data_IF_714870390315
#
_entry.id   IF_714870390315
#
_cell.length_a   1.000
_cell.length_b   1.000
_cell.length_c   1.000
_cell.angle_alpha   90.00
_cell.angle_beta   90.00
_cell.angle_gamma   90.00
#
_symmetry.space_group_name_H-M   'P 1'
#
loop_
_entity.id
_entity.type
_entity.pdbx_description
1 polymer ?
#
# COMPACT_ATOMS: atom_id res chain seq x y z
N UNK A 1 -33.45 20.06 -2.50
CA UNK A 1 -32.43 18.99 -1.86
C UNK A 1 -31.90 18.98 -3.23
N UNK A 2 -30.68 19.98 -3.14
CA UNK A 2 -29.15 19.91 -3.82
C UNK A 2 -28.84 18.68 -3.24
N UNK A 3 -28.33 17.94 -4.59
CA UNK A 3 -27.41 16.90 -4.27
C UNK A 3 -26.19 17.18 -4.44
N UNK A 4 -25.69 16.57 -2.94
CA UNK A 4 -24.01 16.92 -2.41
C UNK A 4 -23.51 16.60 -3.17
N UNK A 5 -23.05 16.93 -4.69
CA UNK A 5 -21.59 16.37 -5.69
C UNK A 5 -20.31 16.41 -4.59
N UNK A 6 -20.96 15.27 -4.87
CA UNK A 6 -19.79 14.10 -3.93
C UNK A 6 -17.91 14.30 -4.37
N UNK A 7 -17.74 15.47 -3.85
CA UNK A 7 -16.17 15.67 -3.66
C UNK A 7 -15.23 14.83 -4.41
N UNK A 8 -14.67 14.57 -5.20
CA UNK A 8 -14.24 13.13 -5.39
C UNK A 8 -13.08 12.98 -4.57
N UNK A 9 -12.81 11.29 -4.03
CA UNK A 9 -12.35 11.36 -2.74
C UNK A 9 -10.47 11.22 -3.63
N UNK A 10 -10.14 12.31 -2.57
CA UNK A 10 -8.36 12.23 -2.73
C UNK A 10 -7.80 11.03 -2.68
N UNK A 11 -7.01 10.86 -4.20
CA UNK A 11 -6.18 9.68 -4.04
C UNK A 11 -5.11 9.88 -3.27
N UNK A 12 -4.34 9.17 -2.82
CA UNK A 12 -2.86 9.02 -2.08
C UNK A 12 -2.25 10.04 -2.71
N UNK A 13 -1.84 10.39 -3.91
CA UNK A 13 -1.18 11.60 -4.60
C UNK A 13 -1.40 12.56 -4.21
N UNK A 14 -2.76 13.04 -4.36
CA UNK A 14 -3.41 13.57 -3.58
C UNK A 14 -3.23 14.85 -1.99
N UNK A 15 -3.22 13.46 -1.49
CA UNK A 15 -3.21 13.92 0.21
C UNK A 15 -1.99 14.24 0.23
N UNK A 16 -0.92 13.62 -0.10
CA UNK A 16 0.65 14.09 -0.88
C UNK A 16 0.87 15.71 -0.56
N UNK A 17 0.36 16.05 -2.16
CA UNK A 17 0.80 17.24 -2.68
C UNK A 17 -0.33 18.19 -1.62
N UNK A 18 -1.17 18.22 -1.22
CA UNK A 18 -2.08 18.78 0.00
C UNK A 18 -1.26 19.00 1.27
N UNK A 19 -0.96 17.96 1.26
CA UNK A 19 -0.12 17.91 2.82
C UNK A 19 1.08 18.92 2.75
N UNK A 20 2.09 18.52 1.59
CA UNK A 20 3.21 19.98 1.15
C UNK A 20 2.49 20.85 1.30
N UNK A 21 2.21 21.06 0.21
CA UNK A 21 0.68 22.56 0.04
C UNK A 21 0.39 23.36 1.58
N UNK A 22 -0.05 22.38 2.50
CA UNK A 22 -0.42 22.53 3.92
C UNK A 22 0.75 23.34 4.67
N UNK A 23 2.28 22.75 4.76
CA UNK A 23 3.36 23.48 4.72
C UNK A 23 3.80 24.69 4.22
N UNK A 24 3.52 24.79 3.30
CA UNK A 24 4.05 26.24 2.44
C UNK A 24 4.00 25.86 1.36
N UNK A 25 3.54 27.19 0.05
CA UNK A 25 3.71 27.22 -1.17
C UNK A 25 4.44 26.74 -1.64
N UNK A 26 4.22 25.62 -2.96
CA UNK A 26 5.70 25.28 -3.86
C UNK A 26 5.34 24.82 -5.36
N UNK A 27 6.21 25.18 -5.44
CA UNK A 27 6.15 24.51 -7.59
C UNK A 27 6.01 23.12 -7.64
N UNK A 28 5.67 22.55 -8.85
CA UNK A 28 4.96 21.05 -8.67
C UNK A 28 6.66 20.31 -8.63
N UNK A 29 7.60 20.90 -9.23
CA UNK A 29 8.90 20.58 -9.25
C UNK A 29 9.50 20.18 -7.46
N UNK A 30 9.09 21.11 -7.33
CA UNK A 30 10.11 21.40 -5.89
C UNK A 30 8.94 20.46 -5.13
N UNK A 31 7.92 20.13 -5.03
CA UNK A 31 7.11 18.81 -4.27
C UNK A 31 7.61 17.94 -4.95
N UNK A 32 7.63 17.70 -5.95
CA UNK A 32 8.40 16.19 -6.33
C UNK A 32 9.89 15.99 -5.65
N UNK A 33 10.69 17.02 -5.49
CA UNK A 33 12.46 16.98 -4.88
C UNK A 33 11.79 16.56 -3.19
N UNK A 34 10.87 17.02 -2.46
CA UNK A 34 10.71 17.37 -1.42
C UNK A 34 10.19 15.94 -0.96
N UNK A 35 9.05 15.74 -1.82
CA UNK A 35 8.99 13.90 -1.23
C UNK A 35 9.41 13.00 -1.88
N UNK A 36 10.91 13.31 -2.59
CA UNK A 36 11.33 12.08 -2.68
C UNK A 36 12.90 12.05 -1.69
N UNK A 37 12.85 13.67 -1.03
CA UNK A 37 13.56 13.42 0.01
C UNK A 37 13.83 13.23 0.67
N UNK A 38 12.32 12.92 1.35
CA UNK A 38 11.41 12.36 2.66
C UNK A 38 10.79 10.96 2.11
N UNK A 39 11.62 10.21 1.46
CA UNK A 39 11.29 9.13 0.83
C UNK A 39 9.68 8.85 0.73
N UNK A 40 8.89 9.38 0.21
CA UNK A 40 7.48 9.42 0.21
C UNK A 40 6.78 8.80 -0.80
N UNK A 41 7.53 8.25 -1.80
CA UNK A 41 7.58 7.07 -3.02
C UNK A 41 7.38 6.13 -2.64
N UNK A 42 7.95 5.47 -1.24
CA UNK A 42 7.58 4.23 -0.40
C UNK A 42 6.25 4.50 0.23
N UNK A 43 5.62 5.31 0.39
CA UNK A 43 4.12 5.61 0.71
C UNK A 43 3.11 5.91 -0.56
N UNK A 44 3.55 6.10 -1.50
CA UNK A 44 2.75 6.67 -2.71
C UNK A 44 3.50 6.35 -3.95
N UNK A 45 3.30 6.16 -5.26
CA UNK A 45 3.81 6.36 -6.40
C UNK A 45 3.89 7.93 -7.20
N UNK A 46 4.71 7.93 -6.81
CA UNK A 46 5.33 9.45 -7.78
C UNK A 46 5.87 9.22 -8.50
N UNK A 47 5.14 9.87 -9.60
CA UNK A 47 5.93 10.13 -10.65
C UNK A 47 6.05 11.63 -11.21
N UNK A 48 6.44 12.15 -11.62
CA UNK A 48 6.69 13.95 -12.31
C UNK A 48 5.40 14.24 -12.83
N UNK A 49 5.24 13.59 -14.16
CA UNK A 49 4.12 13.93 -15.00
C UNK A 49 2.29 13.77 -13.80
N UNK A 50 2.37 12.68 -13.09
CA UNK A 50 1.14 12.88 -12.39
C UNK A 50 1.05 13.37 -10.98
N UNK A 51 2.47 14.11 -10.76
CA UNK A 51 2.33 14.88 -9.80
C UNK A 51 1.55 15.86 -10.61
N UNK A 52 2.06 16.93 -11.32
CA UNK A 52 1.57 18.07 -12.00
C UNK A 52 0.27 17.90 -12.61
N UNK A 53 -0.20 16.69 -13.29
CA UNK A 53 -1.65 16.50 -13.78
C UNK A 53 -2.11 16.28 -12.02
N UNK A 54 -2.06 15.92 -11.36
CA UNK A 54 -2.54 16.21 -9.79
C UNK A 54 -2.96 17.56 -9.35
N UNK A 55 -1.94 18.51 -9.62
CA UNK A 55 -1.38 19.20 -8.88
C UNK A 55 -2.80 20.54 -9.35
N UNK A 56 -2.70 20.40 -11.45
CA UNK A 56 -3.95 20.69 -12.15
C UNK A 56 -5.23 20.58 -11.51
N UNK A 57 -5.34 19.33 -11.30
CA UNK A 57 -6.76 18.81 -11.34
C UNK A 57 -7.03 19.34 -9.89
N UNK A 58 -6.73 19.54 -8.48
CA UNK A 58 -6.80 20.49 -7.32
C UNK A 58 -7.13 21.74 -7.89
N UNK A 59 -6.08 22.31 -8.08
CA UNK A 59 -6.68 23.68 -8.63
C UNK A 59 -8.17 23.90 -9.56
N UNK A 60 -8.33 22.87 -10.57
CA UNK A 60 -9.63 22.54 -10.82
C UNK A 60 -10.34 22.79 -9.92
N UNK A 61 -10.45 21.71 -9.44
CA UNK A 61 -11.12 21.65 -8.07
C UNK A 61 -10.95 22.86 -6.86
N UNK A 62 -10.32 23.97 -7.41
CA UNK A 62 -10.46 25.30 -6.27
C UNK A 62 -9.74 24.69 -4.68
N UNK A 63 -9.11 23.44 -4.37
CA UNK A 63 -8.83 22.94 -3.43
C UNK A 63 -7.05 23.26 -3.45
N UNK A 64 -6.31 23.72 -4.98
CA UNK A 64 -5.65 25.03 -4.61
C UNK A 64 -5.75 25.72 -5.63
N UNK A 65 -4.91 26.97 -5.52
CA UNK A 65 -4.84 28.07 -6.01
C UNK A 65 -3.50 28.57 -6.48
N UNK A 66 -2.79 29.27 -8.04
CA UNK A 66 -1.61 29.80 -8.22
C UNK A 66 -1.27 31.23 -7.61
N UNK A 67 -0.37 31.12 -7.12
CA UNK A 67 -0.11 32.35 -6.22
C UNK A 67 0.49 33.51 -7.13
N UNK A 68 1.36 33.21 -8.55
CA UNK A 68 2.13 33.94 -9.22
C UNK A 68 2.63 33.28 -9.93
N UNK A 69 3.53 33.65 -10.78
CA UNK A 69 4.82 32.96 -11.92
C UNK A 69 6.62 33.79 -11.34
N UNK A 70 6.81 33.36 -10.63
CA UNK A 70 8.57 33.90 -10.80
C UNK A 70 9.01 33.55 -11.99
N UNK A 71 9.26 34.30 -12.83
CA UNK A 71 10.19 34.44 -13.91
C UNK A 71 11.88 34.43 -13.12
N UNK A 72 12.84 34.12 -13.01
CA UNK A 72 13.93 33.54 -12.63
C UNK A 72 14.59 33.40 -13.95
N UNK A 73 15.21 34.64 -14.33
CA UNK A 73 16.05 34.84 -15.84
C UNK A 73 15.08 33.86 -17.33
N UNK A 74 16.31 33.31 -17.97
CA UNK A 74 15.56 32.15 -18.81
C UNK A 74 15.36 31.44 -18.72
N UNK A 75 14.35 31.14 -17.63
CA UNK A 75 13.72 29.69 -17.30
C UNK A 75 12.40 29.84 -17.74
N UNK A 76 11.94 28.58 -18.12
CA UNK A 76 10.10 28.48 -18.00
C UNK A 76 9.54 29.20 -17.01
N UNK A 77 8.24 29.78 -17.10
CA UNK A 77 7.30 29.94 -16.04
C UNK A 77 7.42 29.28 -15.11
N UNK A 78 7.19 29.51 -13.19
CA UNK A 78 7.36 28.55 -12.35
C UNK A 78 6.10 28.79 -11.35
N UNK A 79 4.75 28.61 -11.72
CA UNK A 79 3.97 28.54 -11.03
C UNK A 79 3.94 27.74 -9.62
N UNK A 80 3.86 28.53 -8.73
CA UNK A 80 3.51 28.27 -7.27
C UNK A 80 2.19 27.90 -6.98
N UNK A 81 2.11 27.36 -6.18
CA UNK A 81 0.64 26.88 -6.05
C UNK A 81 0.58 27.16 -4.66
N UNK A 82 -0.65 27.36 -3.52
CA UNK A 82 -0.93 27.42 -2.42
C UNK A 82 -1.89 26.68 -2.09
N UNK A 83 -2.16 25.81 -1.20
CA UNK A 83 -3.57 25.38 -0.44
C UNK A 83 -4.73 26.42 -0.23
N UNK A 84 -6.09 26.44 -0.58
CA UNK A 84 -6.97 26.87 -0.10
C UNK A 84 -7.75 25.91 1.26
N UNK A 85 -8.74 27.09 2.26
CA UNK A 85 -9.04 26.46 2.93
C UNK A 85 -10.17 25.10 2.60
N UNK A 86 -10.67 25.17 1.41
CA UNK A 86 -11.44 24.41 0.92
C UNK A 86 -10.72 23.22 0.92
N UNK A 87 -9.22 23.01 -0.05
CA UNK A 87 -8.21 22.09 0.32
C UNK A 87 -7.83 21.21 1.40
N UNK A 88 -7.67 22.42 2.63
CA UNK A 88 -7.35 21.84 3.95
C UNK A 88 -8.68 20.80 4.58
N UNK A 89 -9.61 21.70 4.63
CA UNK A 89 -10.48 20.66 5.23
C UNK A 89 -10.52 19.70 3.85
N UNK A 90 -10.56 18.81 2.80
CA UNK A 90 -10.66 18.16 1.92
C UNK A 90 -9.57 17.00 2.47
N UNK A 91 -8.26 17.58 2.75
CA UNK A 91 -7.26 16.93 3.44
C UNK A 91 -7.52 16.53 4.65
N UNK A 92 -7.87 17.19 5.77
CA UNK A 92 -8.18 16.51 7.47
C UNK A 92 -9.35 15.66 7.33
N UNK A 93 -10.33 15.73 5.86
CA UNK A 93 -11.63 14.94 6.37
C UNK A 93 -10.86 13.87 5.76
N UNK A 94 -10.22 13.32 4.16
CA UNK A 94 -9.68 12.75 3.50
C UNK A 94 -8.83 11.48 4.51
N UNK A 95 -8.08 11.96 5.46
CA UNK A 95 -6.73 11.52 6.40
C UNK A 95 -7.98 10.62 7.62
N UNK A 96 -8.67 11.59 7.76
CA UNK A 96 -9.46 11.10 9.17
C UNK A 96 -10.70 9.87 8.77
N UNK A 97 -10.91 9.57 7.42
CA UNK A 97 -11.98 9.14 6.87
C UNK A 97 -10.80 7.49 6.97
N UNK A 98 -9.69 7.60 6.27
CA UNK A 98 -8.64 6.26 6.53
C UNK A 98 -8.41 5.79 7.50
N UNK A 99 -7.94 6.75 8.67
CA UNK A 99 -8.07 6.62 9.74
C UNK A 99 -9.34 5.71 11.01
N UNK A 100 -10.22 6.55 10.29
CA UNK A 100 -11.33 5.91 10.57
C UNK A 100 -12.01 4.48 11.00
N UNK A 101 -12.13 4.05 9.32
CA UNK A 101 -12.37 3.11 8.83
C UNK A 101 -11.13 2.46 7.24
N UNK A 102 -11.51 1.02 7.87
CA UNK A 102 -10.81 0.22 6.88
C UNK A 102 -11.17 0.40 5.28
N UNK A 103 -10.07 0.90 4.78
CA UNK A 103 -10.20 0.54 2.79
C UNK A 103 -10.21 -0.83 2.77
N UNK A 104 -10.81 -1.45 2.01
CA UNK A 104 -10.29 -2.53 1.38
C UNK A 104 -9.19 -2.15 0.30
N UNK A 105 -8.31 -2.75 0.62
CA UNK A 105 -7.10 -2.83 -0.10
C UNK A 105 -6.62 -3.88 -0.72
N UNK A 106 -6.22 -4.05 -1.93
CA UNK A 106 -6.35 -5.29 -2.81
C UNK A 106 -4.54 -5.53 -3.20
N UNK A 107 -3.69 -6.09 -2.21
CA UNK A 107 -2.77 -6.57 -2.00
C UNK A 107 -2.54 -7.64 -3.68
N UNK A 108 -1.68 -7.93 -4.18
CA UNK A 108 -1.04 -8.70 -4.89
C UNK A 108 -0.96 -9.96 -3.94
N UNK A 109 0.20 -9.94 -3.51
CA UNK A 109 0.07 -11.16 -2.60
C UNK A 109 -0.49 -12.19 -2.07
N UNK A 110 -1.52 -12.03 -1.67
CA UNK A 110 -2.76 -13.05 -1.71
C UNK A 110 -3.51 -13.57 -2.08
N UNK A 111 -2.95 -13.08 -3.60
CA UNK A 111 -4.19 -13.59 -5.01
C UNK A 111 -2.39 -14.55 -4.88
N UNK A 112 -1.64 -14.52 -5.26
CA UNK A 112 -0.39 -15.40 -5.27
C UNK A 112 -0.19 -16.88 -3.87
N UNK A 113 -0.74 -17.10 -3.05
CA UNK A 113 -0.81 -17.55 -1.69
C UNK A 113 -2.13 -18.36 -2.20
N UNK A 114 -3.46 -17.98 -2.65
CA UNK A 114 -4.29 -18.32 -3.06
C UNK A 114 -4.43 -19.20 -4.34
N UNK A 115 -3.42 -18.85 -5.50
CA UNK A 115 -2.74 -19.56 -6.36
C UNK A 115 -1.43 -20.30 -6.11
N UNK A 116 -1.07 -20.37 -4.91
CA UNK A 116 0.54 -21.26 -4.77
C UNK A 116 0.23 -22.55 -5.33
N UNK A 117 -1.13 -22.93 -4.78
CA UNK A 117 -1.48 -24.85 -4.98
C UNK A 117 -1.24 -25.01 -6.49
N UNK A 118 -1.10 -23.85 -7.76
CA UNK A 118 -0.46 -24.07 -9.14
C UNK A 118 0.92 -24.50 -9.29
N UNK A 119 1.98 -24.93 -8.25
CA UNK A 119 3.56 -24.89 -8.51
C UNK A 119 3.30 -26.40 -7.34
N UNK A 120 4.58 -26.77 -7.88
CA UNK A 120 5.03 -27.68 -7.04
C UNK A 120 5.58 -27.08 -5.67
N UNK A 121 5.52 -27.85 -4.46
CA UNK A 121 5.97 -27.57 -3.45
C UNK A 121 6.99 -27.08 -2.96
N UNK A 122 7.91 -27.56 -3.93
CA UNK A 122 9.54 -27.17 -3.87
C UNK A 122 9.59 -25.79 -4.08
N UNK A 123 9.13 -24.98 -5.38
CA UNK A 123 9.07 -24.22 -6.16
C UNK A 123 8.52 -22.95 -5.36
N UNK A 124 7.42 -23.17 -4.52
CA UNK A 124 6.82 -22.54 -3.46
C UNK A 124 7.85 -22.48 -2.11
N UNK A 125 8.42 -22.98 -1.56
CA UNK A 125 9.68 -22.88 -0.79
C UNK A 125 10.78 -22.17 -1.61
N UNK A 126 10.79 -22.36 -2.20
CA UNK A 126 12.31 -21.72 -3.03
C UNK A 126 11.97 -20.10 -2.90
N UNK A 127 10.67 -20.21 -3.33
CA UNK A 127 10.35 -18.56 -4.18
C UNK A 127 9.68 -17.79 -2.37
N UNK A 128 9.18 -18.42 -1.33
CA UNK A 128 8.79 -17.96 -0.80
C UNK A 128 9.98 -17.57 0.59
N UNK A 129 11.28 -18.27 0.15
CA UNK A 129 12.46 -18.21 1.03
C UNK A 129 13.49 -16.92 0.49
N UNK A 130 13.15 -16.50 -0.83
CA UNK A 130 13.38 -15.02 -1.30
C UNK A 130 12.93 -14.79 -0.94
N UNK A 131 11.54 -14.18 -1.11
CA UNK A 131 10.54 -13.50 -0.27
C UNK A 131 10.95 -13.17 1.09
N UNK A 132 11.03 -13.68 1.65
CA UNK A 132 10.96 -13.68 3.13
C UNK A 132 12.58 -13.27 3.50
N UNK A 133 13.78 -13.72 2.66
CA UNK A 133 15.09 -12.84 2.56
C UNK A 133 14.98 -11.15 2.31
N UNK A 134 14.02 -11.04 1.16
CA UNK A 134 13.73 -9.52 1.29
C UNK A 134 12.72 -8.92 2.17
N UNK A 135 12.16 -8.99 3.00
CA UNK A 135 11.15 -9.00 3.90
C UNK A 135 12.39 -8.29 4.92
N UNK A 136 12.49 -9.72 5.30
CA UNK A 136 13.99 -9.27 6.62
C UNK A 136 14.68 -8.15 6.37
N UNK A 137 15.40 -8.37 4.97
CA UNK A 137 16.20 -6.95 4.47
C UNK A 137 15.75 -5.66 4.70
N UNK A 138 14.39 -5.45 4.36
CA UNK A 138 13.80 -4.15 4.49
C UNK A 138 13.56 -3.74 6.31
N UNK A 139 13.27 -4.83 6.99
CA UNK A 139 12.90 -4.88 8.82
C UNK A 139 14.44 -4.13 8.78
N UNK A 140 15.30 -5.15 8.51
CA UNK A 140 16.89 -4.19 9.04
C UNK A 140 17.06 -2.60 8.44
N UNK A 141 16.69 -2.18 7.15
CA UNK A 141 16.50 -1.03 6.80
C UNK A 141 15.75 0.09 7.94
N UNK A 142 14.02 -0.69 8.41
CA UNK A 142 13.58 0.49 8.76
C UNK A 142 13.93 0.55 10.21
N UNK A 143 14.46 -0.91 11.05
CA UNK A 143 15.14 -0.53 12.09
C UNK A 143 16.67 0.46 12.33
N UNK A 144 17.12 0.26 11.35
CA UNK A 144 18.54 1.32 10.86
C UNK A 144 17.94 2.89 11.09
N UNK A 145 17.01 2.50 10.17
CA UNK A 145 16.02 4.34 10.24
C UNK A 145 15.50 4.45 11.29
N UNK A 146 14.68 3.84 12.47
CA UNK A 146 14.61 3.82 13.67
C UNK A 146 15.51 4.60 14.33
N UNK A 147 16.86 3.69 14.67
CA UNK A 147 17.63 4.15 14.89
C UNK A 147 18.11 5.64 14.63
N UNK A 148 18.39 6.26 14.00
CA UNK A 148 18.30 7.24 13.17
C UNK A 148 17.74 8.24 13.51
N UNK A 149 16.32 8.17 13.42
CA UNK A 149 15.66 9.05 13.80
C UNK A 149 15.35 9.80 15.47
N UNK A 150 15.63 8.64 16.20
CA UNK A 150 15.59 8.33 17.84
C UNK A 150 16.95 8.77 18.12
N UNK A 151 18.20 9.15 17.63
CA UNK A 151 19.20 9.47 17.54
C UNK A 151 19.61 11.24 17.57
N UNK A 152 18.63 11.31 16.29
CA UNK A 152 18.60 12.52 15.94
C UNK A 152 17.21 13.53 16.89
N UNK A 153 16.95 12.76 17.56
CA UNK A 153 15.33 13.44 18.30
C UNK A 153 14.44 13.72 17.29
N UNK A 154 13.87 12.84 16.52
CA UNK A 154 13.20 13.25 15.70
C UNK A 154 11.65 12.83 16.09
N UNK A 155 10.44 14.01 16.04
CA UNK A 155 9.46 13.80 17.00
C UNK A 155 8.79 12.98 16.14
N UNK A 156 8.42 11.78 17.04
CA UNK A 156 7.26 10.43 16.46
C UNK A 156 6.45 10.72 15.52
N UNK A 157 6.03 11.54 15.86
CA UNK A 157 4.61 11.99 14.51
C UNK A 157 4.96 11.90 13.52
N UNK A 158 6.44 12.51 13.15
CA UNK A 158 7.07 12.23 11.67
C UNK A 158 7.54 11.11 11.14
N UNK A 159 7.54 10.02 12.15
CA UNK A 159 8.23 8.57 11.56
C UNK A 159 7.12 7.76 11.73
N UNK A 160 5.84 7.71 12.12
CA UNK A 160 4.91 6.70 13.06
C UNK A 160 4.57 5.75 12.35
N UNK A 161 4.56 6.06 10.71
CA UNK A 161 4.48 5.28 9.79
C UNK A 161 5.39 3.65 9.42
N UNK A 162 6.73 4.40 9.64
CA UNK A 162 8.12 3.26 10.04
C UNK A 162 7.59 2.44 10.87
N UNK A 163 7.49 2.90 11.83
CA UNK A 163 6.96 1.86 12.69
C UNK A 163 5.61 0.68 12.72
N UNK A 164 4.82 1.08 11.90
CA UNK A 164 3.46 0.16 11.65
C UNK A 164 4.11 -0.49 10.16
N UNK A 165 4.55 0.07 9.37
CA UNK A 165 5.07 -0.97 8.14
C UNK A 165 6.26 -2.04 8.94
N UNK A 166 7.24 -1.51 9.67
CA UNK A 166 8.08 -2.51 10.54
C UNK A 166 7.41 -3.29 10.68
N UNK A 167 6.16 -2.92 11.58
CA UNK A 167 5.42 -3.90 12.48
C UNK A 167 4.76 -5.30 11.37
N UNK A 168 3.90 -4.62 10.43
CA UNK A 168 3.33 -5.30 9.76
C UNK A 168 4.54 -6.59 8.54
N UNK A 169 5.71 -6.02 8.45
CA UNK A 169 6.56 -6.94 7.88
C UNK A 169 7.22 -8.11 8.67
N UNK A 170 7.21 -7.54 9.56
CA UNK A 170 7.91 -8.92 10.87
C UNK A 170 6.89 -9.69 11.24
N UNK A 171 5.20 -9.70 11.05
CA UNK A 171 4.19 -10.30 11.50
C UNK A 171 3.89 -11.31 9.77
N UNK A 172 4.31 -10.88 8.52
CA UNK A 172 4.36 -11.22 7.56
C UNK A 172 5.29 -12.22 7.44
N UNK A 173 6.68 -11.84 7.76
CA UNK A 173 7.95 -13.10 7.79
C UNK A 173 7.92 -14.25 8.83
N UNK A 174 7.31 -13.28 9.88
CA UNK A 174 6.96 -14.55 11.03
C UNK A 174 5.73 -15.50 10.38
N UNK A 175 4.66 -15.33 9.83
CA UNK A 175 4.08 -16.07 8.84
C UNK A 175 4.59 -16.47 8.22
N UNK A 176 4.92 -16.30 7.19
CA UNK A 176 5.92 -17.11 6.05
C UNK A 176 6.90 -17.98 6.46
N UNK A 177 7.76 -18.03 7.58
CA UNK A 177 8.70 -19.01 8.21
C UNK A 177 7.70 -20.18 8.64
N UNK A 178 6.38 -19.82 9.20
CA UNK A 178 5.67 -20.94 9.58
C UNK A 178 5.14 -21.71 8.50
N UNK A 179 4.61 -20.98 7.45
CA UNK A 179 4.16 -21.47 6.23
C UNK A 179 5.11 -22.49 5.59
N UNK A 180 6.52 -22.19 5.44
CA UNK A 180 7.54 -22.98 4.68
C UNK A 180 8.09 -24.56 5.71
N UNK A 181 7.33 -24.07 7.28
CA UNK A 181 7.57 -25.03 8.02
C UNK A 181 6.91 -26.23 7.57
N UNK A 182 5.38 -25.80 7.71
CA UNK A 182 4.28 -26.51 6.99
C UNK A 182 4.31 -27.36 6.18
N UNK A 183 4.80 -26.71 4.75
CA UNK A 183 5.10 -27.27 3.50
C UNK A 183 6.29 -28.61 3.68
N UNK A 184 6.74 -28.03 4.53
CA UNK A 184 8.59 -28.68 4.34
C UNK A 184 8.20 -30.09 5.37
N UNK A 185 7.59 -30.20 6.30
CA UNK A 185 7.17 -31.41 7.11
C UNK A 185 6.40 -32.11 6.40
N UNK A 186 5.51 -31.32 5.58
CA UNK A 186 4.51 -32.13 5.18
C UNK A 186 3.15 -32.08 6.34
N UNK A 187 2.97 -31.49 7.49
CA UNK A 187 2.08 -30.71 7.85
C UNK A 187 0.67 -29.92 7.15
N UNK A 188 1.19 -29.49 5.86
CA UNK A 188 0.32 -28.88 4.97
C UNK A 188 0.60 -30.09 3.96
N UNK A 189 -0.50 -30.50 3.56
CA UNK A 189 -0.80 -30.93 2.55
C UNK A 189 -0.92 -30.33 1.18
N UNK A 190 -0.70 -30.73 0.06
CA UNK A 190 -0.37 -29.87 -1.44
C UNK A 190 -0.56 -31.04 -2.63
N UNK A 191 -0.46 -30.24 -3.42
CA UNK A 191 -0.65 -30.67 -4.84
C UNK A 191 0.23 -31.26 -5.91
N UNK A 192 0.54 -32.57 -6.14
CA UNK A 192 1.45 -33.19 -7.02
C UNK A 192 1.25 -32.90 -8.29
N UNK A 193 2.49 -33.02 -8.89
CA UNK A 193 3.05 -32.74 -9.94
C UNK A 193 3.41 -33.63 -10.79
N UNK A 194 3.30 -33.80 -12.19
CA UNK A 194 4.00 -34.90 -12.68
C UNK A 194 5.80 -34.24 -12.87
N UNK A 195 6.65 -34.29 -12.86
CA UNK A 195 8.11 -34.29 -13.46
C UNK A 195 8.48 -34.44 -14.80
N UNK A 196 8.10 -34.73 -15.66
CA UNK A 196 8.19 -35.01 -16.72
C UNK A 196 6.76 -34.03 -17.60
N UNK A 197 5.90 -33.96 -17.59
CA UNK A 197 4.91 -32.89 -18.21
C UNK A 197 4.44 -31.94 -17.58
N UNK A 198 4.69 -31.58 -16.29
CA UNK A 198 4.98 -30.16 -15.19
C UNK A 198 2.95 -30.22 -14.99
N UNK A 199 2.37 -31.41 -15.64
CA UNK A 199 0.77 -30.99 -15.27
C UNK A 199 0.41 -31.77 -13.84
N UNK A 200 -0.46 -31.32 -13.45
CA UNK A 200 -1.27 -31.34 -11.75
C UNK A 200 -1.41 -32.67 -11.96
N UNK A 201 -1.31 -34.00 -10.73
CA UNK A 201 -1.72 -35.08 -11.47
C UNK A 201 -3.53 -34.86 -10.20
N UNK A 202 -4.26 -35.39 -11.24
CA UNK A 202 -5.62 -35.12 -10.87
C UNK A 202 -5.93 -36.34 -9.31
N UNK A 203 -5.82 -35.41 -8.54
CA UNK A 203 -6.32 -36.55 -6.80
C UNK A 203 -8.22 -37.07 -7.44
N UNK A 204 -8.40 -38.25 -6.76
CA UNK A 204 -9.82 -39.00 -6.82
C UNK A 204 -11.20 -38.04 -6.35
N UNK A 205 -11.46 -37.63 -6.54
CA UNK A 205 -12.67 -36.64 -6.38
C UNK A 205 -13.17 -36.48 -5.21
N UNK A 206 -12.85 -37.09 -4.14
CA UNK A 206 -13.59 -37.03 -2.84
C UNK A 206 -13.09 -35.88 -2.39
N UNK A 207 -12.11 -34.94 -2.68
CA UNK A 207 -11.74 -33.56 -1.46
C UNK A 207 -12.55 -32.39 -2.17
N UNK A 208 -12.80 -32.18 -1.05
CA UNK A 208 -13.77 -30.18 -1.73
C UNK A 208 -12.80 -29.34 -3.18
N UNK A 209 -13.55 -28.99 -3.52
CA UNK A 209 -12.64 -28.49 -5.02
C UNK A 209 -11.48 -27.41 -4.95
N UNK A 210 -11.10 -27.35 -5.58
CA UNK A 210 -9.78 -26.58 -5.50
C UNK A 210 -9.67 -24.93 -5.20
N UNK A 211 -10.87 -24.84 -4.57
CA UNK A 211 -10.17 -23.10 -3.60
C UNK A 211 -11.06 -23.65 -2.38
N UNK A 212 -10.78 -22.56 -1.43
CA UNK A 212 -11.46 -22.27 -0.44
C UNK A 212 -12.87 -22.49 -0.31
N UNK A 213 -13.49 -21.89 -0.98
CA UNK A 213 -14.96 -21.57 -1.03
C UNK A 213 -15.39 -22.56 -1.62
N UNK A 214 -15.01 -23.33 -2.05
CA UNK A 214 -15.62 -25.11 -2.83
C UNK A 214 -15.55 -25.78 -1.47
N UNK A 215 -14.71 -25.23 -0.52
CA UNK A 215 -14.92 -26.05 1.20
C UNK A 215 -15.76 -25.54 1.94
N UNK A 216 -16.73 -24.53 1.63
CA UNK A 216 -17.72 -23.76 2.58
C UNK A 216 -18.96 -23.36 1.91
N UNK A 217 -19.91 -23.42 2.38
CA UNK A 217 -21.59 -22.95 2.18
C UNK A 217 -21.55 -21.74 2.29
N UNK A 218 -22.36 -21.36 1.37
CA UNK A 218 -22.98 -20.32 1.33
C UNK A 218 -23.48 -19.85 2.97
N UNK A 219 -24.18 -20.90 3.35
CA UNK A 219 -24.59 -20.62 5.04
C UNK A 219 -23.10 -20.52 6.12
N UNK A 220 -22.53 -21.15 5.61
CA UNK A 220 -20.88 -20.67 6.39
C UNK A 220 -20.19 -19.79 6.57
N UNK A 221 -20.19 -19.29 5.05
CA UNK A 221 -20.00 -17.43 4.61
C UNK A 221 -21.07 -16.59 5.20
N UNK A 222 -22.49 -16.71 5.08
CA UNK A 222 -23.18 -16.05 5.77
C UNK A 222 -23.11 -16.09 7.59
N UNK A 223 -22.84 -16.90 8.44
CA UNK A 223 -22.83 -17.18 9.54
C UNK A 223 -21.09 -16.26 10.15
N UNK A 224 -20.24 -16.30 8.92
CA UNK A 224 -18.67 -15.40 10.01
C UNK A 224 -19.37 -14.19 9.73
N UNK A 225 -19.89 -13.64 8.58
CA UNK A 225 -20.31 -12.05 8.22
C UNK A 225 -21.41 -11.61 9.34
N UNK A 226 -21.93 -12.57 9.92
CA UNK A 226 -22.86 -11.71 11.02
C UNK A 226 -22.60 -12.11 12.63
N UNK A 227 -21.77 -12.94 12.60
CA UNK A 227 -20.40 -12.90 13.82
C UNK A 227 -19.97 -11.99 14.18
N UNK A 228 -19.44 -11.21 13.35
CA UNK A 228 -18.59 -10.05 13.61
C UNK A 228 -19.11 -8.55 13.55
N UNK A 229 -20.27 -8.62 13.49
CA UNK A 229 -21.29 -7.31 13.75
C UNK A 229 -21.64 -6.89 15.23
N UNK A 230 -21.21 -7.45 16.28
CA UNK A 230 -21.24 -6.81 17.66
C UNK A 230 -20.71 -5.93 17.98
#
# INVERSE_FOLDING_TARGET
MIGKQAVPTLTPLAIAVLALLEERPMHPYEMYQVALHRHEDELVKIKPGSLYHTVARLAEQRLVVAEGTDRAGNRPERTTYRIEPAGREALRSRVAEILRQPVNEYPIFPVALAEAHNLPVDDVVALVRERVTWIESRIAELDALRGMVLSRQVPRRFWIEVEYIRALQAAEAQWLHGFIAELQSGELDWEDFCADTGERRIRPAETMGSDWAAGLTEEDIATVRRGGAR
#
